data_IF_831646246242
#
_entry.id   IF_831646246242
#
_cell.length_a   1.000
_cell.length_b   1.000
_cell.length_c   1.000
_cell.angle_alpha   90.00
_cell.angle_beta   90.00
_cell.angle_gamma   90.00
#
_symmetry.space_group_name_H-M   'P 1'
#
loop_
_entity.id
_entity.type
_entity.pdbx_description
1 polymer ?
#
# COMPACT_ATOMS: atom_id res chain seq x y z
N UNK A 1 -8.94 14.94 8.12
CA UNK A 1 -8.57 13.46 8.13
C UNK A 1 -8.12 13.06 8.93
N UNK A 2 -9.12 11.96 9.21
CA UNK A 2 -9.41 11.33 10.30
C UNK A 2 -7.90 10.69 11.01
N UNK A 3 -7.26 10.23 9.98
CA UNK A 3 -6.03 9.76 10.42
C UNK A 3 -4.71 10.19 10.27
N UNK A 4 -5.15 11.66 10.28
CA UNK A 4 -3.51 12.42 10.58
C UNK A 4 -2.94 12.22 12.02
N UNK A 5 -3.49 11.95 12.81
CA UNK A 5 -3.56 11.99 14.52
C UNK A 5 -2.69 10.69 14.50
N UNK A 6 -2.57 9.35 13.44
CA UNK A 6 -1.92 8.14 14.00
C UNK A 6 -0.69 8.73 13.32
N UNK A 7 -0.43 9.11 12.26
CA UNK A 7 1.12 9.85 11.70
C UNK A 7 1.61 11.27 12.40
N UNK A 8 0.90 11.72 12.78
CA UNK A 8 1.18 12.77 13.96
C UNK A 8 1.96 12.22 15.24
N UNK A 9 0.98 11.23 16.16
CA UNK A 9 1.99 10.35 16.90
C UNK A 9 3.08 9.54 16.62
N UNK A 10 3.40 8.85 15.73
CA UNK A 10 4.40 7.65 14.91
C UNK A 10 5.75 9.09 14.78
N UNK A 11 5.39 9.82 14.12
CA UNK A 11 6.45 10.57 13.52
C UNK A 11 6.68 12.16 14.19
N UNK A 12 5.73 12.66 14.90
CA UNK A 12 5.92 14.04 15.39
C UNK A 12 5.83 14.72 14.79
N UNK A 13 6.50 15.97 14.99
CA UNK A 13 5.83 17.45 14.52
C UNK A 13 7.21 18.43 14.45
N UNK A 14 7.61 18.74 13.05
CA UNK A 14 8.39 19.59 12.66
C UNK A 14 8.50 20.91 13.56
N UNK A 15 9.38 21.52 13.22
CA UNK A 15 9.11 23.38 13.26
C UNK A 15 8.63 24.17 13.14
N UNK A 16 7.54 23.73 11.67
CA UNK A 16 6.60 24.27 10.95
C UNK A 16 5.17 24.01 11.23
N UNK A 17 5.28 23.00 12.38
CA UNK A 17 4.17 22.59 12.42
C UNK A 17 3.41 21.11 11.92
N UNK A 18 4.42 20.66 11.11
CA UNK A 18 4.16 19.62 9.60
C UNK A 18 4.51 18.13 10.20
N UNK A 19 3.66 17.69 10.02
CA UNK A 19 4.49 16.12 10.34
C UNK A 19 5.54 15.79 9.79
N UNK A 20 6.92 14.97 10.49
CA UNK A 20 8.42 15.36 10.69
C UNK A 20 8.60 13.78 9.91
N UNK A 21 8.23 13.80 8.65
CA UNK A 21 8.34 12.37 7.82
C UNK A 21 10.29 12.36 7.79
N UNK A 22 10.14 10.79 8.06
CA UNK A 22 11.94 10.65 7.61
C UNK A 22 12.25 10.59 6.28
N UNK A 23 13.19 11.49 6.13
CA UNK A 23 13.48 11.57 4.70
C UNK A 23 14.36 10.56 3.65
N UNK A 24 13.66 9.08 3.76
CA UNK A 24 13.19 8.07 3.31
C UNK A 24 11.88 7.22 3.72
N UNK A 25 10.71 7.54 3.06
CA UNK A 25 9.73 6.31 2.86
C UNK A 25 8.76 6.60 2.58
N UNK A 26 8.16 5.05 2.27
CA UNK A 26 7.37 4.72 1.10
C UNK A 26 6.32 5.71 1.22
N UNK A 27 5.73 6.01 0.04
CA UNK A 27 4.38 5.91 0.28
C UNK A 27 3.43 4.98 0.71
N UNK A 28 3.75 4.33 0.42
CA UNK A 28 2.94 2.32 0.87
C UNK A 28 3.13 2.56 2.28
N UNK A 29 4.66 2.64 2.73
CA UNK A 29 4.26 2.42 4.40
C UNK A 29 3.73 3.03 5.11
N UNK A 30 3.24 4.51 4.33
CA UNK A 30 2.76 5.60 4.89
C UNK A 30 0.62 5.02 5.25
N UNK A 31 0.56 4.33 3.53
CA UNK A 31 -0.95 3.92 3.45
C UNK A 31 -0.98 3.00 4.12
N UNK A 32 -0.25 1.79 4.69
CA UNK A 32 -0.30 0.74 5.68
C UNK A 32 -0.30 1.19 6.74
N UNK A 33 0.03 2.42 7.43
CA UNK A 33 0.20 2.74 8.59
C UNK A 33 -1.76 3.22 9.17
N UNK A 34 -1.89 3.68 8.10
CA UNK A 34 -3.14 4.61 7.82
C UNK A 34 -4.05 4.06 7.80
N UNK A 35 -4.39 2.96 6.54
CA UNK A 35 -5.37 2.06 6.13
C UNK A 35 -5.35 0.71 6.42
N UNK A 36 -3.94 0.06 6.85
CA UNK A 36 -4.06 -1.12 6.58
C UNK A 36 -4.78 -2.09 7.59
N UNK A 37 -4.90 -1.68 9.15
CA UNK A 37 -5.56 -2.81 9.69
C UNK A 37 -7.35 -2.26 9.65
N UNK A 38 -7.70 -0.98 9.22
CA UNK A 38 -8.99 -1.36 8.34
C UNK A 38 -9.00 -1.99 7.12
N UNK A 39 -8.02 -2.01 6.26
CA UNK A 39 -8.50 -2.98 5.12
C UNK A 39 -8.70 -3.96 5.33
N UNK A 40 -8.04 -4.95 6.75
CA UNK A 40 -7.85 -6.42 7.28
C UNK A 40 -6.20 -6.30 7.28
N UNK A 41 -5.80 -7.14 6.21
CA UNK A 41 -3.93 -7.38 6.74
C UNK A 41 -2.92 -6.31 6.53
N UNK A 42 -2.59 -5.40 7.09
CA UNK A 42 -1.49 -4.12 7.08
C UNK A 42 -0.49 -4.22 6.77
N UNK A 43 0.34 -5.62 6.65
CA UNK A 43 1.01 -6.21 6.14
C UNK A 43 1.11 -6.64 4.51
N UNK A 44 -0.14 -7.43 4.17
CA UNK A 44 -0.57 -8.18 2.68
C UNK A 44 -1.36 -6.36 2.20
N UNK A 45 -1.65 -5.52 2.93
CA UNK A 45 -1.78 -4.09 2.19
C UNK A 45 -0.76 -3.75 0.92
N UNK A 46 -1.08 -3.52 -0.40
CA UNK A 46 -2.34 -3.41 -1.00
C UNK A 46 -2.75 -4.39 -1.74
N UNK A 47 -1.83 -5.70 -1.39
CA UNK A 47 -2.33 -7.06 -2.24
C UNK A 47 -2.75 -7.96 -1.60
N UNK A 48 -3.06 -7.97 -0.25
CA UNK A 48 -3.68 -8.97 -0.27
C UNK A 48 -4.95 -9.86 -0.27
N UNK A 49 -5.24 -10.65 0.02
CA UNK A 49 -6.39 -11.36 -0.09
C UNK A 49 -7.85 -10.65 0.09
N UNK A 50 -7.84 -9.69 1.59
CA UNK A 50 -8.58 -8.89 2.01
C UNK A 50 -9.10 -7.94 0.99
N UNK A 51 -8.27 -7.13 0.31
CA UNK A 51 -7.87 -5.69 0.04
C UNK A 51 -8.68 -5.72 -1.95
N UNK A 52 -9.27 -4.75 -1.88
CA UNK A 52 -10.09 -4.47 -3.15
C UNK A 52 -9.15 -4.57 -4.36
N UNK A 53 -7.65 -4.29 -3.87
CA UNK A 53 -6.63 -4.40 -4.81
C UNK A 53 -5.57 -5.75 -4.78
N UNK A 54 -6.55 -6.49 -3.98
CA UNK A 54 -5.78 -8.07 -4.16
C UNK A 54 -5.32 -8.24 -5.57
N UNK A 55 -4.28 -9.25 -5.45
CA UNK A 55 -3.64 -9.28 -6.96
C UNK A 55 -4.23 -10.71 -7.28
N UNK A 56 -5.22 -11.65 -6.73
CA UNK A 56 -5.79 -12.67 -7.55
C UNK A 56 -6.92 -12.04 -7.76
N UNK A 57 -7.19 -11.10 -7.47
CA UNK A 57 -8.68 -10.46 -8.17
C UNK A 57 -8.41 -9.37 -9.32
N UNK A 58 -7.12 -9.21 -9.90
CA UNK A 58 -6.23 -8.76 -10.64
C UNK A 58 -6.18 -9.63 -12.05
N UNK A 59 -7.30 -9.80 -12.57
CA UNK A 59 -7.08 -10.34 -14.20
C UNK A 59 -6.48 -9.53 -15.39
N UNK A 60 -5.77 -9.72 -14.75
CA UNK A 60 -4.52 -9.00 -15.69
C UNK A 60 -4.62 -9.90 -17.10
N UNK A 61 -4.99 -9.24 -18.65
CA UNK A 61 -5.32 -9.81 -19.43
C UNK A 61 -3.66 -9.31 -20.69
N UNK A 62 -2.70 -9.88 -19.92
CA UNK A 62 -1.75 -8.85 -20.73
C UNK A 62 -0.66 -10.22 -21.30
N UNK A 63 -0.23 -10.04 -22.88
CA UNK A 63 0.76 -10.94 -23.20
C UNK A 63 1.92 -11.54 -22.66
N UNK A 64 2.87 -10.55 -22.01
CA UNK A 64 3.78 -10.74 -20.82
C UNK A 64 3.69 -11.41 -20.04
N UNK A 65 2.96 -11.57 -19.34
CA UNK A 65 2.31 -12.37 -18.12
C UNK A 65 1.93 -14.19 -18.63
N UNK A 66 1.73 -14.24 -19.25
CA UNK A 66 1.00 -15.21 -20.38
C UNK A 66 1.89 -16.07 -21.33
N UNK A 67 2.79 -15.18 -21.25
CA UNK A 67 4.35 -15.40 -23.02
C UNK A 67 4.79 -17.22 -22.28
N UNK A 68 5.02 -17.50 -21.58
CA UNK A 68 5.03 -18.74 -20.56
C UNK A 68 4.10 -19.71 -21.07
N UNK A 69 2.58 -19.93 -21.23
CA UNK A 69 1.97 -20.78 -21.64
C UNK A 69 1.43 -20.38 -22.62
N UNK A 70 2.24 -19.88 -23.65
CA UNK A 70 1.27 -19.07 -24.79
C UNK A 70 1.70 -20.75 -25.82
N UNK A 71 0.92 -21.49 -26.78
CA UNK A 71 1.20 -22.36 -27.61
C UNK A 71 2.34 -21.91 -28.56
N UNK A 72 3.30 -22.28 -28.61
CA UNK A 72 4.44 -22.26 -29.14
C UNK A 72 3.36 -23.07 -31.14
N UNK A 73 4.08 -22.39 -31.91
CA UNK A 73 3.78 -22.71 -33.20
C UNK A 73 4.78 -22.59 -33.75
#
# INVERSE_FOLDING_TARGET
MKKIKTLRKKFGVNEYGLIDFPKKISGVQISRMMYGNDMGCSYCFPHGYEVVNATYTKFQRNWKKYRRTQWKN
#
